data_IF_236020906600
#
_entry.id   IF_236020906600
#
_cell.length_a   1.000
_cell.length_b   1.000
_cell.length_c   1.000
_cell.angle_alpha   90.00
_cell.angle_beta   90.00
_cell.angle_gamma   90.00
#
_symmetry.space_group_name_H-M   'P 1'
#
loop_
_entity.id
_entity.type
_entity.pdbx_description
1 polymer ?
#
# COMPACT_ATOMS: atom_id res chain seq x y z
N UNK A 1 -1.78 3.19 -23.06
CA UNK A 1 -2.52 2.00 -23.26
C UNK A 1 -3.95 2.19 -24.30
N UNK A 2 -4.85 3.20 -24.04
CA UNK A 2 -6.18 3.27 -25.03
C UNK A 2 -5.83 3.12 -26.65
N UNK A 3 -4.60 3.69 -27.13
CA UNK A 3 -4.20 3.82 -28.34
C UNK A 3 -4.02 2.72 -29.02
N UNK A 4 -3.00 2.11 -27.97
CA UNK A 4 -2.56 0.59 -28.41
C UNK A 4 -3.47 -0.29 -28.53
N UNK A 5 -4.35 -0.13 -27.66
CA UNK A 5 -5.34 -1.61 -27.66
C UNK A 5 -6.72 -1.64 -28.47
N UNK A 6 -6.68 -0.15 -29.43
CA UNK A 6 -7.48 0.56 -30.10
C UNK A 6 -9.20 0.25 -29.37
N UNK A 7 -9.15 0.66 -28.10
CA UNK A 7 -10.58 0.57 -27.55
C UNK A 7 -11.28 1.99 -27.92
N UNK A 8 -12.69 2.08 -28.16
CA UNK A 8 -14.00 2.69 -28.08
C UNK A 8 -13.65 4.04 -27.30
N UNK A 9 -13.80 5.36 -28.08
CA UNK A 9 -14.00 6.92 -27.11
C UNK A 9 -14.14 7.12 -26.20
N UNK A 10 -13.55 7.38 -25.07
CA UNK A 10 -14.11 7.82 -23.78
C UNK A 10 -14.20 6.13 -23.17
N UNK A 11 -13.73 4.99 -23.54
CA UNK A 11 -13.54 4.30 -22.84
C UNK A 11 -12.08 4.08 -21.48
N UNK A 12 -12.89 3.50 -20.49
CA UNK A 12 -12.21 3.64 -18.88
C UNK A 12 -11.08 2.71 -19.70
N UNK A 13 -9.82 2.88 -18.97
CA UNK A 13 -8.42 2.11 -19.13
C UNK A 13 -8.41 1.27 -18.34
N UNK A 14 -8.82 1.16 -17.38
CA UNK A 14 -9.23 0.40 -15.94
C UNK A 14 -9.28 -1.42 -16.41
N UNK A 15 -10.51 -1.47 -16.91
CA UNK A 15 -10.56 -2.93 -17.76
C UNK A 15 -9.01 -3.79 -18.34
N UNK A 16 -8.32 -2.58 -19.18
CA UNK A 16 -7.18 -3.42 -20.10
C UNK A 16 -6.08 -2.96 -19.31
N UNK A 17 -5.90 -2.50 -18.19
CA UNK A 17 -4.87 -2.33 -16.88
C UNK A 17 -5.14 -3.78 -16.27
N UNK A 18 -6.02 -4.10 -15.77
CA UNK A 18 -6.46 -5.71 -15.40
C UNK A 18 -6.06 -6.49 -15.76
N UNK A 19 -6.75 -6.56 -17.58
CA UNK A 19 -6.41 -7.60 -18.28
C UNK A 19 -4.88 -7.50 -18.59
N UNK A 20 -3.97 -7.00 -19.11
CA UNK A 20 -3.17 -6.93 -19.07
C UNK A 20 -1.88 -7.04 -17.86
N UNK A 21 -2.74 -7.25 -16.21
CA UNK A 21 -2.21 -6.78 -15.38
C UNK A 21 -0.68 -5.89 -14.86
N UNK A 22 -1.36 -4.58 -15.62
CA UNK A 22 -0.42 -3.34 -15.47
C UNK A 22 -0.48 -2.64 -14.23
N UNK A 23 0.09 -2.32 -13.66
CA UNK A 23 0.11 -1.49 -12.95
C UNK A 23 -0.56 0.25 -12.55
N UNK A 24 -1.56 0.88 -12.74
CA UNK A 24 -1.76 2.59 -13.02
C UNK A 24 -0.65 3.11 -11.42
N UNK A 25 -0.51 4.03 -12.51
CA UNK A 25 0.56 5.14 -11.63
C UNK A 25 0.68 5.19 -9.87
N UNK A 26 -0.95 4.94 -9.52
CA UNK A 26 -1.15 5.02 -8.23
C UNK A 26 -0.81 4.19 -7.47
N UNK A 27 -0.82 3.03 -7.86
CA UNK A 27 -0.54 1.76 -7.56
C UNK A 27 0.90 1.49 -7.70
N UNK A 28 1.62 2.24 -8.54
CA UNK A 28 2.93 2.09 -8.40
C UNK A 28 3.51 2.95 -7.13
N UNK A 29 2.86 3.83 -6.65
CA UNK A 29 3.35 4.82 -5.67
C UNK A 29 2.93 3.95 -4.44
N UNK A 30 1.75 3.02 -3.82
CA UNK A 30 1.49 2.51 -2.71
C UNK A 30 2.76 1.19 -2.86
N UNK A 31 2.89 0.75 -4.06
CA UNK A 31 3.96 -0.88 -3.99
C UNK A 31 5.24 -0.06 -3.51
N UNK A 32 5.60 1.08 -3.96
CA UNK A 32 6.82 1.59 -3.17
C UNK A 32 6.54 2.04 -2.05
N UNK A 33 5.64 3.03 -1.29
CA UNK A 33 5.81 3.04 -0.01
C UNK A 33 5.81 1.87 1.20
N UNK A 34 4.60 0.72 0.26
CA UNK A 34 4.82 -0.71 1.06
C UNK A 34 6.16 -1.28 0.95
N UNK A 35 6.66 -1.37 0.16
CA UNK A 35 8.14 -1.73 0.10
C UNK A 35 9.06 -0.54 0.96
N UNK A 36 9.25 0.48 1.21
CA UNK A 36 9.92 1.29 1.98
C UNK A 36 9.45 0.95 3.12
N UNK A 37 8.38 0.99 3.75
CA UNK A 37 7.57 0.81 5.03
C UNK A 37 8.79 -0.34 5.75
N UNK A 38 8.18 -1.70 4.73
CA UNK A 38 8.61 -2.61 5.35
C UNK A 38 10.14 -3.21 4.99
N UNK A 39 10.77 -2.50 4.47
CA UNK A 39 12.38 -2.04 4.65
C UNK A 39 12.85 -1.60 6.02
N UNK A 40 12.22 -0.56 6.56
CA UNK A 40 12.49 -0.23 7.58
C UNK A 40 11.39 -0.06 8.40
N UNK A 41 11.07 -1.42 8.74
CA UNK A 41 10.04 -1.72 9.83
C UNK A 41 10.33 -1.75 10.99
N UNK A 42 11.90 -2.32 11.44
CA UNK A 42 12.14 -2.69 12.45
C UNK A 42 12.92 -1.05 13.33
N UNK A 43 13.14 -0.52 12.30
CA UNK A 43 12.90 0.62 13.07
C UNK A 43 12.06 1.59 13.45
N UNK A 44 10.73 1.20 12.60
CA UNK A 44 9.60 2.25 13.30
C UNK A 44 8.99 1.53 14.48
N UNK A 45 8.78 2.05 15.17
CA UNK A 45 8.14 1.60 16.62
C UNK A 45 7.37 1.06 16.63
N UNK A 46 6.62 -0.26 16.79
CA UNK A 46 5.17 -0.88 16.80
C UNK A 46 4.80 0.03 18.16
N UNK A 47 2.82 -0.20 18.13
CA UNK A 47 2.11 0.09 19.28
C UNK A 47 2.58 -0.67 20.14
N UNK A 48 3.07 -1.95 20.35
CA UNK A 48 3.32 -3.12 21.08
C UNK A 48 4.09 -2.54 21.88
N UNK A 49 5.33 -1.02 21.65
CA UNK A 49 6.72 -1.06 22.15
C UNK A 49 6.64 -0.54 23.64
N UNK A 50 5.88 -0.05 23.56
CA UNK A 50 5.16 0.94 25.10
C UNK A 50 4.20 0.15 26.41
N UNK A 51 3.77 -0.81 25.65
CA UNK A 51 2.58 -1.43 26.64
C UNK A 51 3.15 -2.85 27.05
N UNK A 52 2.87 -3.09 28.40
CA UNK A 52 2.87 -4.80 28.38
C UNK A 52 1.60 -4.97 27.93
N UNK A 53 0.45 -5.05 27.08
CA UNK A 53 -0.66 -5.61 27.38
C UNK A 53 -1.14 -5.15 25.95
N UNK A 54 -1.57 -6.59 25.41
CA UNK A 54 -2.32 -6.51 24.09
C UNK A 54 -3.55 -5.35 23.71
N UNK A 55 -2.80 -4.33 23.21
CA UNK A 55 -4.37 -3.60 22.80
C UNK A 55 -4.76 -3.96 21.24
N UNK A 56 -6.28 -3.58 21.16
CA UNK A 56 -7.02 -4.13 19.78
C UNK A 56 -6.25 -3.52 18.34
N UNK A 57 -5.08 -2.65 18.46
CA UNK A 57 -4.33 -1.79 17.44
C UNK A 57 -2.92 -2.46 17.68
N UNK A 58 -2.21 -3.11 18.77
CA UNK A 58 -1.35 -3.46 18.91
C UNK A 58 -0.17 -4.28 17.56
N UNK A 59 -0.55 -4.35 16.96
CA UNK A 59 0.05 -5.17 15.68
C UNK A 59 0.59 -3.93 14.61
N UNK A 60 -0.08 -2.62 14.51
CA UNK A 60 -0.36 -1.47 13.77
C UNK A 60 1.08 -0.90 14.06
N UNK A 61 1.30 -0.47 12.58
CA UNK A 61 2.53 0.31 13.08
C UNK A 61 2.00 2.16 13.52
N UNK A 62 3.32 2.40 14.43
CA UNK A 62 3.27 3.69 15.25
C UNK A 62 3.45 4.82 14.34
N UNK A 63 2.18 6.18 13.65
CA UNK A 63 2.86 7.08 13.03
C UNK A 63 3.61 8.29 13.96
N UNK A 64 4.80 8.55 13.62
CA UNK A 64 5.33 8.91 14.49
C UNK A 64 4.92 10.53 14.45
N UNK A 65 3.84 11.19 15.72
CA UNK A 65 3.59 12.42 15.82
C UNK A 65 4.22 13.54 15.76
N UNK A 66 3.50 14.25 14.16
CA UNK A 66 4.21 14.87 14.25
C UNK A 66 3.15 16.54 13.90
N UNK A 67 3.30 17.74 14.81
CA UNK A 67 2.78 18.64 14.90
C UNK A 67 2.00 19.46 13.43
N UNK A 68 2.60 19.23 12.37
CA UNK A 68 2.55 20.01 11.01
C UNK A 68 2.38 19.14 9.77
N UNK A 69 1.20 19.26 9.22
CA UNK A 69 0.48 18.26 8.12
C UNK A 69 1.53 18.91 6.65
N UNK A 70 2.60 20.13 6.80
CA UNK A 70 3.66 20.15 6.19
C UNK A 70 4.79 19.64 6.16
N UNK A 71 4.99 18.88 7.18
CA UNK A 71 5.86 17.58 7.42
C UNK A 71 5.36 15.82 7.18
N UNK A 72 4.15 15.92 6.79
CA UNK A 72 4.02 14.61 6.14
C UNK A 72 4.73 14.17 5.23
N UNK A 73 5.69 13.53 5.93
CA UNK A 73 6.88 12.72 5.00
C UNK A 73 5.47 11.38 4.52
N UNK A 74 6.22 11.39 3.00
CA UNK A 74 5.82 9.90 2.72
C UNK A 74 5.57 8.58 3.44
N UNK A 75 6.49 8.42 4.88
CA UNK A 75 6.50 7.52 5.65
C UNK A 75 5.38 7.00 6.66
N UNK A 76 4.25 9.05 6.76
CA UNK A 76 2.96 8.71 7.58
C UNK A 76 1.70 7.94 6.34
N UNK A 77 2.09 8.26 5.13
CA UNK A 77 0.82 7.40 4.33
C UNK A 77 1.49 6.29 3.69
N UNK A 78 2.61 5.78 3.83
CA UNK A 78 3.00 4.46 3.67
C UNK A 78 2.51 3.87 4.89
N UNK A 79 2.58 4.04 6.38
CA UNK A 79 2.52 3.42 7.39
C UNK A 79 1.05 3.39 7.65
N UNK A 80 0.05 3.90 7.01
CA UNK A 80 -1.17 4.39 7.13
C UNK A 80 -1.58 2.61 6.00
N UNK A 81 -0.99 3.11 4.93
CA UNK A 81 -1.11 2.37 3.82
C UNK A 81 -0.58 0.72 4.34
N UNK A 82 0.42 0.18 5.01
CA UNK A 82 0.84 -0.94 5.51
C UNK A 82 0.14 -1.51 6.80
N UNK A 83 -1.01 -0.63 7.38
CA UNK A 83 -1.59 -1.36 8.30
C UNK A 83 -2.82 -1.36 8.28
N UNK A 84 -3.65 -0.79 6.70
CA UNK A 84 -4.45 -1.36 5.74
C UNK A 84 -4.28 -3.00 5.06
N UNK A 85 -2.70 -3.32 4.90
CA UNK A 85 -2.62 -4.97 4.57
C UNK A 85 -3.32 -6.07 4.93
N UNK A 86 -3.70 -6.81 4.47
CA UNK A 86 -3.85 -7.86 5.18
C UNK A 86 -2.97 -8.44 6.37
N UNK A 87 -3.00 -9.30 7.21
CA UNK A 87 -1.86 -9.84 8.41
C UNK A 87 -1.10 -10.67 7.26
N UNK A 88 -1.73 -11.59 6.75
CA UNK A 88 -1.29 -12.56 5.58
C UNK A 88 0.11 -12.14 4.59
N UNK A 89 0.01 -10.77 4.31
CA UNK A 89 0.79 -10.07 3.68
C UNK A 89 1.96 -9.55 4.70
N UNK A 90 1.69 -9.11 5.55
CA UNK A 90 2.74 -8.71 6.93
C UNK A 90 4.02 -9.33 7.63
N UNK A 91 2.89 -10.76 7.44
CA UNK A 91 3.83 -12.09 8.22
C UNK A 91 4.84 -12.73 6.85
N UNK A 92 4.51 -12.25 6.02
CA UNK A 92 5.74 -12.80 4.87
C UNK A 92 7.07 -12.28 4.86
N UNK A 93 8.04 -13.26 4.98
CA UNK A 93 9.58 -13.29 5.79
C UNK A 93 10.24 -13.02 4.54
N UNK A 94 9.83 -13.17 3.41
CA UNK A 94 10.55 -12.71 2.14
C UNK A 94 10.45 -11.49 1.72
N UNK A 95 11.24 -10.27 1.32
CA UNK A 95 10.98 -9.16 0.65
C UNK A 95 10.70 -9.50 -0.74
N UNK A 96 10.93 -10.34 -0.99
CA UNK A 96 10.62 -10.76 -3.10
C UNK A 96 9.20 -11.29 -2.82
N UNK A 97 9.09 -12.45 -1.84
CA UNK A 97 7.51 -12.54 -1.85
C UNK A 97 6.68 -11.98 -1.32
N UNK A 98 6.95 -11.01 -0.57
CA UNK A 98 5.88 -9.65 0.06
C UNK A 98 5.56 -8.55 -1.23
N UNK A 99 6.80 -8.48 -1.90
CA UNK A 99 6.39 -7.63 -3.07
C UNK A 99 5.76 -7.93 -4.23
N UNK A 100 5.76 -9.19 -4.49
CA UNK A 100 5.07 -10.21 -5.57
C UNK A 100 3.58 -10.23 -4.99
N UNK A 101 3.43 -10.44 -3.77
CA UNK A 101 2.13 -10.55 -3.68
C UNK A 101 1.44 -9.48 -3.40
N UNK A 102 2.16 -8.29 -2.68
CA UNK A 102 1.19 -7.14 -2.77
C UNK A 102 1.62 -6.28 -4.63
N UNK A 103 1.72 -6.88 -5.49
CA UNK A 103 1.85 -6.64 -6.42
C UNK A 103 1.03 -7.41 -7.20
N UNK A 104 0.66 -8.73 -7.16
CA UNK A 104 -0.69 -8.94 -7.68
C UNK A 104 -2.01 -8.50 -6.97
N UNK A 105 -1.77 -8.04 -5.80
CA UNK A 105 -3.23 -7.51 -4.93
C UNK A 105 -3.65 -6.34 -5.81
N UNK A 106 -2.71 -5.33 -5.81
CA UNK A 106 -2.28 -3.96 -6.34
C UNK A 106 -3.20 -4.20 -7.99
N UNK A 107 -2.68 -5.10 -8.78
CA UNK A 107 -3.23 -5.29 -9.73
C UNK A 107 -4.33 -5.41 -10.17
N UNK A 108 -4.65 -6.67 -9.76
CA UNK A 108 -6.26 -7.36 -9.40
C UNK A 108 -7.22 -6.23 -9.32
N UNK A 109 -6.90 -5.50 -8.17
CA UNK A 109 -8.00 -4.33 -7.35
C UNK A 109 -7.74 -3.09 -8.71
N UNK A 110 -6.49 -2.88 -9.14
CA UNK A 110 -6.28 -1.40 -9.70
C UNK A 110 -6.69 -0.09 -9.41
N UNK A 111 -6.71 0.30 -8.45
CA UNK A 111 -6.83 1.73 -8.01
C UNK A 111 -5.83 2.56 -8.60
N UNK A 112 -7.00 3.73 -8.62
CA UNK A 112 -6.70 4.86 -9.13
C UNK A 112 -6.43 6.28 -8.65
N UNK A 113 -6.53 5.91 -7.25
CA UNK A 113 -6.47 6.99 -6.09
C UNK A 113 -5.52 6.01 -4.59
N UNK A 114 -5.27 6.86 -4.62
CA UNK A 114 -4.49 6.02 -2.57
C UNK A 114 -5.87 5.90 -2.33
N UNK A 115 -6.35 7.09 -2.08
CA UNK A 115 -7.89 6.70 -1.04
C UNK A 115 -8.94 5.69 -1.38
N UNK A 116 -8.71 5.26 -2.54
CA UNK A 116 -9.90 3.97 -3.15
C UNK A 116 -8.63 2.86 -2.75
N UNK A 117 -7.37 2.80 -2.27
CA UNK A 117 -7.04 1.61 -1.83
C UNK A 117 -7.50 2.08 -0.17
N UNK A 118 -7.42 2.94 0.84
CA UNK A 118 -7.57 3.12 1.99
C UNK A 118 -9.05 2.98 1.94
N UNK A 119 -10.06 3.29 1.40
CA UNK A 119 -11.34 2.74 1.58
C UNK A 119 -11.72 1.31 0.97
N UNK A 120 -10.41 0.61 0.64
CA UNK A 120 -11.31 -0.68 -0.34
C UNK A 120 -11.46 -1.29 0.75
N UNK A 121 -12.12 -2.73 0.88
CA UNK A 121 -12.99 -3.45 2.25
C UNK A 121 -11.72 -4.48 2.42
#
# INVERSE_FOLDING_TARGET
MRNIARGPYLSSSRPLFKEYRILPVPCLYILYLLVLIRKDIDKINTNNFNHNYSTRHGTDLMTPSHRLTLSENPMYAGIALYNKLPKNFKEEMSMELFKRKVKEYLADNCFYTVDEYLEAP
#
